data_IF_031108886657
#
_entry.id   IF_031108886657
#
_cell.length_a   1.000
_cell.length_b   1.000
_cell.length_c   1.000
_cell.angle_alpha   90.00
_cell.angle_beta   90.00
_cell.angle_gamma   90.00
#
_symmetry.space_group_name_H-M   'P 1'
#
loop_
_entity.id
_entity.type
_entity.pdbx_description
1 polymer ?
#
# COMPACT_ATOMS: atom_id res chain seq x y z
N UNK A 1 2.38 -12.58 -23.07
CA UNK A 1 2.56 -11.40 -22.14
C UNK A 1 3.34 -11.44 -21.69
N UNK A 2 4.39 -10.59 -21.50
CA UNK A 2 5.73 -10.83 -20.40
C UNK A 2 4.99 -9.93 -19.40
N UNK A 3 5.08 -10.85 -18.23
CA UNK A 3 4.47 -10.21 -17.07
C UNK A 3 5.80 -9.46 -16.51
N UNK A 4 5.71 -8.06 -16.63
CA UNK A 4 6.54 -7.35 -15.82
C UNK A 4 6.84 -7.90 -14.64
N UNK A 5 7.47 -8.59 -13.73
CA UNK A 5 7.33 -8.50 -12.13
C UNK A 5 7.73 -7.21 -11.40
N UNK A 6 6.65 -7.06 -10.71
CA UNK A 6 7.33 -5.22 -9.93
C UNK A 6 6.97 -6.16 -8.78
N UNK A 7 7.68 -5.09 -7.59
CA UNK A 7 7.75 -4.93 -6.13
C UNK A 7 6.24 -5.37 -5.95
N UNK A 8 5.21 -4.17 -6.39
CA UNK A 8 3.57 -4.27 -5.98
C UNK A 8 2.96 -5.53 -6.58
N UNK A 9 2.95 -6.89 -7.53
CA UNK A 9 3.11 -7.85 -7.28
C UNK A 9 3.43 -8.86 -6.50
N UNK A 10 4.24 -8.77 -6.24
CA UNK A 10 5.23 -9.65 -5.42
C UNK A 10 4.82 -9.26 -3.55
N UNK A 11 4.31 -8.35 -3.21
CA UNK A 11 4.28 -7.57 -1.91
C UNK A 11 2.52 -8.05 -2.26
N UNK A 12 1.99 -7.97 -3.13
CA UNK A 12 0.29 -8.84 -2.93
C UNK A 12 0.15 -10.31 -3.06
N UNK A 13 1.29 -10.97 -3.57
CA UNK A 13 1.20 -12.38 -3.37
C UNK A 13 1.60 -12.85 -1.65
N UNK A 14 2.66 -12.23 -1.46
CA UNK A 14 2.64 -12.33 0.07
C UNK A 14 1.44 -11.44 0.83
N UNK A 15 0.93 -10.96 1.10
CA UNK A 15 -0.22 -10.62 1.44
C UNK A 15 -1.61 -11.87 1.49
N UNK A 16 -1.35 -12.16 0.22
CA UNK A 16 -2.47 -12.95 0.10
C UNK A 16 -2.17 -14.50 0.71
N UNK A 17 -0.75 -14.72 0.78
CA UNK A 17 -0.51 -15.79 1.15
C UNK A 17 -0.35 -15.80 2.91
N UNK A 18 -0.16 -14.82 3.21
CA UNK A 18 -0.06 -14.64 4.74
C UNK A 18 -1.74 -15.20 5.43
N UNK A 19 -2.74 -14.03 4.57
CA UNK A 19 -3.76 -14.41 4.81
C UNK A 19 -4.60 -15.64 4.64
N UNK A 20 -4.14 -16.11 3.41
CA UNK A 20 -4.83 -17.76 3.68
C UNK A 20 -3.76 -18.67 5.09
N UNK A 21 -2.08 -18.33 4.72
CA UNK A 21 -1.97 -19.44 5.84
C UNK A 21 -2.21 -18.71 7.51
N UNK A 22 -2.59 -17.74 7.76
CA UNK A 22 -3.69 -17.57 9.25
C UNK A 22 -5.01 -18.53 9.24
N UNK A 23 -5.65 -18.12 8.01
CA UNK A 23 -7.38 -18.59 8.13
C UNK A 23 -7.25 -20.52 7.81
N UNK A 24 -6.03 -21.10 7.51
CA UNK A 24 -5.98 -22.62 7.34
C UNK A 24 -4.97 -22.71 8.89
N UNK A 25 -4.26 -21.97 9.37
CA UNK A 25 -3.25 -23.15 10.18
C UNK A 25 -4.11 -22.50 12.31
N UNK A 26 -4.43 -20.98 12.07
CA UNK A 26 -4.63 -20.57 13.16
C UNK A 26 -6.13 -19.84 13.66
N UNK A 27 -6.82 -19.62 12.45
CA UNK A 27 -7.96 -19.48 12.64
C UNK A 27 -8.15 -18.17 13.63
N UNK A 28 -7.26 -17.59 14.04
CA UNK A 28 -7.16 -16.09 14.49
C UNK A 28 -6.47 -15.18 14.36
N UNK A 29 -7.39 -14.73 13.37
CA UNK A 29 -6.51 -13.05 12.38
C UNK A 29 -6.89 -12.05 13.32
N UNK A 30 -6.58 -12.26 14.81
CA UNK A 30 -5.70 -11.19 15.60
C UNK A 30 -4.46 -10.90 15.34
N UNK A 31 -3.47 -11.79 15.12
CA UNK A 31 -2.63 -11.75 14.95
C UNK A 31 -1.84 -11.38 13.54
N UNK A 32 -2.70 -10.74 12.65
CA UNK A 32 -2.55 -10.30 11.71
C UNK A 32 -1.69 -8.82 11.92
N UNK A 33 -1.78 -8.28 12.95
CA UNK A 33 -0.41 -7.41 13.49
C UNK A 33 0.88 -7.35 13.17
N UNK A 34 1.06 -8.95 13.76
CA UNK A 34 2.24 -9.26 13.81
C UNK A 34 2.77 -9.53 12.19
N UNK A 35 2.26 -9.92 11.45
CA UNK A 35 2.59 -10.23 9.83
C UNK A 35 2.76 -9.12 9.14
N UNK A 36 2.63 -7.64 9.54
CA UNK A 36 3.51 -6.72 8.83
C UNK A 36 5.08 -6.92 9.36
N UNK A 37 5.35 -7.62 10.78
CA UNK A 37 6.85 -7.25 10.81
C UNK A 37 7.13 -8.71 10.38
N UNK A 38 6.73 -10.02 10.06
CA UNK A 38 7.18 -10.73 9.27
C UNK A 38 7.00 -10.59 7.52
N UNK A 39 6.35 -9.90 7.31
CA UNK A 39 6.37 -9.95 5.90
C UNK A 39 7.79 -8.71 5.49
N UNK A 40 7.57 -8.11 6.02
CA UNK A 40 9.15 -6.82 6.27
C UNK A 40 9.57 -7.07 7.40
N UNK A 41 10.85 -8.00 7.48
CA UNK A 41 11.54 -8.32 8.67
C UNK A 41 12.52 -6.93 9.01
N UNK A 42 13.41 -6.92 9.86
CA UNK A 42 14.14 -6.06 10.03
C UNK A 42 14.23 -4.69 10.33
N UNK A 43 15.17 -3.29 9.28
CA UNK A 43 14.82 -2.07 9.90
C UNK A 43 15.58 -1.62 8.56
N UNK A 44 15.60 -1.84 7.64
CA UNK A 44 16.15 -1.33 6.05
C UNK A 44 14.67 -1.31 5.52
N UNK A 45 14.44 -0.97 4.59
CA UNK A 45 13.33 -0.31 3.39
C UNK A 45 13.98 -1.11 2.29
N UNK A 46 12.80 -1.92 1.52
CA UNK A 46 13.61 -2.33 0.45
C UNK A 46 12.90 -1.57 -0.90
N UNK A 47 11.32 -1.22 -0.55
CA UNK A 47 10.50 -0.17 -1.87
C UNK A 47 10.13 1.14 -1.29
N UNK A 48 10.47 1.60 0.03
CA UNK A 48 9.75 2.91 0.30
C UNK A 48 10.98 3.33 1.18
N UNK A 49 10.86 4.51 1.53
CA UNK A 49 12.22 5.52 1.85
C UNK A 49 12.15 5.27 3.34
N UNK A 50 11.35 4.50 4.28
CA UNK A 50 11.60 3.82 5.62
C UNK A 50 10.70 2.53 5.50
N UNK A 51 10.94 1.85 6.88
CA UNK A 51 10.76 0.44 6.77
C UNK A 51 9.00 0.82 7.70
N UNK A 52 8.94 1.83 8.40
CA UNK A 52 7.63 1.96 9.05
C UNK A 52 6.61 1.96 8.08
N UNK A 53 6.67 3.23 7.01
CA UNK A 53 5.91 3.50 5.58
C UNK A 53 5.66 1.85 5.45
N UNK A 54 6.42 0.95 4.85
CA UNK A 54 6.32 -0.21 3.96
C UNK A 54 5.72 -0.70 4.88
N UNK A 55 5.48 -1.11 6.38
CA UNK A 55 4.49 -2.21 7.15
C UNK A 55 3.44 -1.27 7.18
N UNK A 56 3.51 -0.02 7.23
CA UNK A 56 2.07 0.91 7.35
C UNK A 56 1.29 0.32 5.93
N UNK A 57 1.84 0.40 4.96
CA UNK A 57 1.63 0.13 3.68
C UNK A 57 1.08 -1.55 3.63
N UNK A 58 1.57 -2.56 4.25
CA UNK A 58 1.62 -3.91 4.39
C UNK A 58 0.47 -4.06 5.12
N UNK A 59 -0.27 -2.89 6.35
CA UNK A 59 -0.97 -3.28 7.60
C UNK A 59 -2.23 -3.13 6.11
N UNK A 60 -2.23 -1.76 6.00
CA UNK A 60 -3.60 -1.54 4.98
C UNK A 60 -3.90 -2.66 3.90
N UNK A 61 -2.92 -2.72 3.61
CA UNK A 61 -3.27 -4.06 2.33
C UNK A 61 -3.87 -5.42 2.71
N UNK A 62 -2.96 -5.76 4.13
CA UNK A 62 -3.67 -6.68 5.01
C UNK A 62 -5.38 -6.64 5.04
N UNK A 63 -5.35 -5.44 5.28
CA UNK A 63 -7.47 -5.51 5.49
C UNK A 63 -7.90 -5.03 4.72
N UNK A 64 -7.63 -4.47 3.75
CA UNK A 64 -8.16 -4.38 2.17
C UNK A 64 -8.50 -6.12 2.04
N UNK A 65 -7.12 -6.78 1.73
CA UNK A 65 -7.25 -8.44 1.53
C UNK A 65 -8.69 -9.23 2.36
N UNK A 66 -8.66 -8.82 3.50
CA UNK A 66 -9.88 -9.34 3.75
C UNK A 66 -11.43 -8.32 3.66
N UNK A 67 -10.82 -7.85 3.25
CA UNK A 67 -12.78 -7.01 2.94
C UNK A 67 -12.68 -5.77 3.45
N UNK A 68 -12.09 -5.95 5.01
CA UNK A 68 -12.16 -4.27 5.98
C UNK A 68 -11.55 -3.63 5.17
N UNK A 69 -12.17 -2.22 5.50
CA UNK A 69 -11.77 -0.80 4.43
C UNK A 69 -10.26 -0.19 5.19
N UNK A 70 -9.75 0.97 4.08
CA UNK A 70 -8.04 1.16 4.75
C UNK A 70 -8.65 2.25 6.01
N UNK A 71 -7.89 2.50 6.85
CA UNK A 71 -7.83 3.32 7.59
C UNK A 71 -7.71 4.74 7.14
N UNK A 72 -8.25 5.83 7.80
CA UNK A 72 -8.21 7.06 7.90
C UNK A 72 -6.89 7.07 8.59
N UNK A 73 -6.32 8.19 8.74
CA UNK A 73 -4.97 8.95 9.59
C UNK A 73 -5.26 8.90 11.26
N UNK A 74 -6.68 9.13 11.62
CA UNK A 74 -6.82 9.24 12.87
C UNK A 74 -7.36 8.08 13.66
N UNK A 75 -7.82 6.91 12.69
CA UNK A 75 -8.00 5.68 13.46
C UNK A 75 -6.54 5.05 13.47
N UNK A 76 -6.42 4.79 14.91
CA UNK A 76 -5.29 4.36 15.83
C UNK A 76 -5.46 2.79 16.06
N UNK A 77 -6.53 1.93 15.82
CA UNK A 77 -7.35 0.94 15.99
C UNK A 77 -6.35 -0.92 15.26
N UNK A 78 -6.37 -1.53 16.18
CA UNK A 78 -5.61 -2.70 15.86
C UNK A 78 -6.27 -3.17 13.94
N UNK A 79 -4.89 -3.84 13.27
CA UNK A 79 -5.14 -3.80 11.72
C UNK A 79 -6.51 -4.86 11.67
N UNK A 80 -6.61 -5.89 12.80
CA UNK A 80 -7.92 -6.75 12.39
C UNK A 80 -9.26 -5.96 12.69
N UNK A 81 -9.47 -4.38 13.55
CA UNK A 81 -10.58 -3.91 13.50
C UNK A 81 -11.10 -4.11 12.98
N UNK A 82 -12.96 -4.31 13.61
CA UNK A 82 -14.32 -4.81 12.58
C UNK A 82 -13.91 -6.26 11.61
N UNK A 83 -13.14 -6.87 11.88
CA UNK A 83 -13.17 -8.10 11.26
C UNK A 83 -14.42 -8.94 11.51
N UNK A 84 -14.87 -8.75 12.49
CA UNK A 84 -16.04 -9.42 13.31
C UNK A 84 -17.22 -9.07 12.88
N UNK A 85 -17.73 -8.05 12.01
CA UNK A 85 -18.15 -7.52 11.24
C UNK A 85 -18.32 -7.86 10.02
N UNK A 86 -17.73 -8.46 9.21
CA UNK A 86 -17.78 -8.70 7.57
C UNK A 86 -18.46 -9.44 7.24
N UNK A 87 -19.21 -9.62 6.42
CA UNK A 87 -20.10 -10.56 5.84
C UNK A 87 -19.03 -10.97 4.93
N UNK A 88 -18.20 -11.86 4.60
CA UNK A 88 -17.42 -12.20 3.62
C UNK A 88 -18.08 -12.93 2.47
N UNK A 89 -19.28 -13.24 2.10
CA UNK A 89 -20.37 -13.82 0.95
C UNK A 89 -20.70 -12.59 0.46
N UNK A 90 -21.28 -11.67 0.99
CA UNK A 90 -21.43 -9.93 0.17
C UNK A 90 -20.68 -9.07 0.04
N UNK A 91 -19.43 -8.99 0.87
CA UNK A 91 -18.35 -8.28 0.69
C UNK A 91 -18.12 -8.12 -0.51
N UNK A 92 -17.31 -8.67 -1.15
CA UNK A 92 -16.35 -8.87 -2.77
C UNK A 92 -17.88 -7.98 -3.71
N UNK A 93 -19.18 -7.96 -3.44
CA UNK A 93 -20.21 -7.36 -4.39
C UNK A 93 -20.22 -5.67 -3.81
N UNK A 94 -19.85 -5.72 -2.88
CA UNK A 94 -19.62 -4.19 -1.52
C UNK A 94 -18.94 -2.67 -2.18
N UNK A 95 -19.62 -1.56 -3.25
CA UNK A 95 -19.45 -0.42 -3.15
C UNK A 95 -18.19 -0.23 -1.84
N UNK A 96 -17.02 0.29 -2.20
CA UNK A 96 -16.09 0.39 -2.98
C UNK A 96 -15.36 -0.75 -3.34
N UNK A 97 -15.46 -1.13 -4.92
CA UNK A 97 -14.27 -2.30 -5.45
C UNK A 97 -12.95 -2.23 -5.77
N UNK A 98 -13.01 -0.56 -5.36
CA UNK A 98 -11.55 -0.09 -5.81
C UNK A 98 -11.25 0.73 -4.60
N UNK A 99 -10.12 0.46 -3.65
CA UNK A 99 -9.66 1.24 -2.45
C UNK A 99 -8.36 1.70 -2.91
N UNK A 100 -8.25 2.95 -2.08
CA UNK A 100 -6.87 3.47 -2.03
C UNK A 100 -6.44 3.84 -0.63
N UNK A 101 -5.04 3.29 -0.80
CA UNK A 101 -3.95 3.18 0.88
C UNK A 101 -3.50 4.68 0.51
N UNK A 102 -4.00 5.44 1.20
CA UNK A 102 -3.29 7.14 1.32
C UNK A 102 -1.96 7.11 1.68
N UNK A 103 -1.45 6.23 2.53
CA UNK A 103 -0.11 6.16 3.32
C UNK A 103 0.88 6.05 1.96
N UNK A 104 0.40 5.03 0.86
CA UNK A 104 1.03 4.29 0.03
C UNK A 104 1.26 5.45 -0.95
N UNK A 105 0.29 6.54 -0.92
CA UNK A 105 0.51 8.06 -1.94
C UNK A 105 1.87 8.28 -1.77
N UNK A 106 3.02 8.70 -2.92
CA UNK A 106 4.00 9.34 -3.14
C UNK A 106 3.77 10.82 -2.89
N UNK A 107 2.77 10.87 -2.75
CA UNK A 107 2.11 12.71 -3.48
C UNK A 107 2.79 13.36 -4.33
N UNK A 108 1.68 13.54 -5.35
CA UNK A 108 2.45 13.94 -7.01
C UNK A 108 3.12 15.73 -6.50
N UNK A 109 4.09 15.75 -7.14
CA UNK A 109 5.52 17.07 -6.74
C UNK A 109 4.28 17.90 -6.98
N UNK A 110 4.11 19.15 -6.38
CA UNK A 110 3.33 20.47 -7.05
C UNK A 110 3.83 20.80 -7.90
N UNK A 111 3.38 20.78 -9.24
CA UNK A 111 3.74 21.60 -10.80
C UNK A 111 4.10 22.36 -10.39
N UNK A 112 5.48 22.57 -9.93
CA UNK A 112 6.50 23.41 -10.03
C UNK A 112 7.61 23.30 -11.04
N UNK A 113 7.67 23.90 -12.21
CA UNK A 113 8.92 23.75 -13.16
C UNK A 113 10.07 24.20 -12.91
N UNK A 114 10.83 23.30 -12.53
CA UNK A 114 12.07 23.75 -12.10
C UNK A 114 13.29 23.57 -13.68
N UNK A 115 14.29 25.35 -13.92
CA UNK A 115 15.11 25.49 -14.57
C UNK A 115 15.82 24.81 -14.17
N UNK A 116 16.92 23.63 -14.73
CA UNK A 116 17.89 23.29 -13.68
C UNK A 116 19.31 23.76 -14.39
N UNK A 117 20.54 24.30 -13.38
CA UNK A 117 21.31 24.72 -14.65
C UNK A 117 21.85 24.12 -15.30
N UNK A 118 21.75 22.85 -16.36
CA UNK A 118 21.92 21.93 -17.51
C UNK A 118 21.25 22.79 -18.68
N UNK A 119 19.97 23.49 -18.13
CA UNK A 119 19.68 24.02 -19.33
C UNK A 119 20.97 25.48 -20.27
N UNK A 120 20.71 24.58 -21.24
CA UNK A 120 21.45 25.22 -22.51
C UNK A 120 21.11 26.65 -23.01
N UNK A 121 20.29 26.89 -22.52
CA UNK A 121 19.37 28.25 -23.05
C UNK A 121 18.91 28.26 -24.72
N UNK A 122 18.58 26.95 -25.25
CA UNK A 122 18.84 27.56 -26.51
C UNK A 122 17.83 28.72 -26.95
N UNK A 123 17.99 29.34 -28.29
CA UNK A 123 17.06 29.87 -28.61
C UNK A 123 16.27 29.43 -29.62
N UNK A 124 15.38 29.67 -29.98
CA UNK A 124 13.99 30.70 -29.67
C UNK A 124 13.51 29.93 -27.78
N UNK A 125 13.76 29.66 -27.10
CA UNK A 125 13.58 29.53 -25.49
C UNK A 125 12.27 29.42 -25.20
N UNK A 126 11.34 28.41 -26.20
CA UNK A 126 10.40 28.38 -26.40
C UNK A 126 9.29 27.58 -24.89
N UNK A 127 10.50 27.00 -23.73
CA UNK A 127 10.12 26.47 -22.94
C UNK A 127 9.98 27.73 -21.82
N UNK A 128 10.22 28.54 -21.99
CA UNK A 128 9.86 30.15 -21.03
C UNK A 128 8.41 30.74 -21.58
N UNK A 129 7.66 30.75 -21.64
CA UNK A 129 6.55 30.85 -22.26
C UNK A 129 5.50 30.22 -21.94
N UNK A 130 5.53 29.68 -20.56
CA UNK A 130 4.14 28.88 -20.02
C UNK A 130 4.20 29.22 -18.89
#
# INVERSE_FOLDING_TARGET
MREFYNDIINIRRMVFAAIARIAYEDDDLKKLGDETYRLIPGEKAHYRENVFRERAVIGERLRLALGLDARTAAETGPISEGIENIDVDTRVYTPPLVSVIKIACEACPEKTVFVTNNCRKCWPQKCGYH
#
